data_IF_640870982167
#
_entry.id   IF_640870982167
#
_cell.length_a   1.000
_cell.length_b   1.000
_cell.length_c   1.000
_cell.angle_alpha   90.00
_cell.angle_beta   90.00
_cell.angle_gamma   90.00
#
_symmetry.space_group_name_H-M   'P 1'
#
loop_
_entity.id
_entity.type
_entity.pdbx_description
1 polymer ?
#
# COMPACT_ATOMS: atom_id res chain seq x y z
N UNK A 1 31.59 19.99 -29.81
CA UNK A 1 30.75 20.65 -28.59
C UNK A 1 29.55 21.77 -29.26
N UNK A 2 28.29 21.42 -29.01
CA UNK A 2 27.82 22.32 -29.60
C UNK A 2 27.56 23.34 -28.13
N UNK A 3 28.12 24.06 -28.77
CA UNK A 3 28.09 25.79 -27.24
C UNK A 3 26.43 25.85 -27.14
N UNK A 4 25.78 25.93 -25.75
CA UNK A 4 24.72 26.12 -25.32
C UNK A 4 24.28 27.52 -25.31
N UNK A 5 23.92 28.32 -26.42
CA UNK A 5 23.94 29.59 -25.88
C UNK A 5 23.23 30.24 -24.53
N UNK A 6 23.29 31.30 -24.16
CA UNK A 6 22.46 31.67 -22.94
C UNK A 6 20.94 31.77 -23.65
N UNK A 7 20.23 31.89 -24.35
CA UNK A 7 19.10 31.98 -24.94
C UNK A 7 18.74 30.50 -25.18
N UNK A 8 19.20 29.94 -25.70
CA UNK A 8 19.12 28.04 -25.52
C UNK A 8 19.35 27.70 -24.70
N UNK A 9 19.71 28.05 -22.79
CA UNK A 9 19.37 27.69 -21.66
C UNK A 9 17.97 28.60 -21.55
N UNK A 10 17.81 29.65 -21.55
CA UNK A 10 16.60 30.39 -21.06
C UNK A 10 15.55 29.93 -21.98
N UNK A 11 15.67 29.73 -23.23
CA UNK A 11 14.48 28.64 -23.81
C UNK A 11 14.30 26.98 -23.43
N UNK A 12 15.24 26.54 -22.63
CA UNK A 12 14.89 24.98 -22.43
C UNK A 12 14.44 24.91 -20.67
N UNK A 13 14.76 26.00 -20.15
CA UNK A 13 14.68 26.13 -18.54
C UNK A 13 13.16 26.89 -18.34
N UNK A 14 12.05 27.73 -19.89
CA UNK A 14 10.84 27.95 -19.64
C UNK A 14 10.28 26.41 -20.05
N UNK A 15 10.80 25.97 -21.25
CA UNK A 15 10.12 24.57 -21.25
C UNK A 15 10.02 23.74 -20.42
N UNK A 16 11.24 23.21 -19.72
CA UNK A 16 10.99 22.65 -18.20
C UNK A 16 10.21 22.73 -17.49
N UNK A 17 10.07 24.68 -17.43
CA UNK A 17 8.95 25.27 -16.41
C UNK A 17 7.59 24.88 -16.74
N UNK A 18 7.09 25.00 -17.87
CA UNK A 18 5.83 24.02 -18.94
C UNK A 18 5.55 22.94 -18.32
N UNK A 19 6.77 22.22 -18.63
CA UNK A 19 6.23 20.49 -18.77
C UNK A 19 6.23 20.00 -17.01
N UNK A 20 7.06 20.88 -16.41
CA UNK A 20 6.48 20.35 -14.47
C UNK A 20 5.62 21.09 -14.32
N UNK A 21 4.72 22.14 -14.66
CA UNK A 21 3.79 22.55 -14.56
C UNK A 21 2.63 21.48 -14.84
N UNK A 22 2.66 20.88 -15.82
CA UNK A 22 1.47 19.92 -16.49
C UNK A 22 1.79 18.81 -15.34
N UNK A 23 3.24 18.39 -15.38
CA UNK A 23 3.54 17.23 -14.44
C UNK A 23 2.76 17.24 -13.10
N UNK A 24 3.17 18.20 -12.59
CA UNK A 24 2.46 18.46 -10.98
C UNK A 24 0.74 18.66 -11.39
N UNK A 25 0.01 19.14 -12.52
CA UNK A 25 -1.31 19.49 -12.24
C UNK A 25 -1.90 17.65 -12.29
N UNK A 26 -0.94 16.67 -13.16
CA UNK A 26 -0.97 15.40 -13.80
C UNK A 26 -0.80 14.51 -12.23
N UNK A 27 -0.19 14.72 -11.79
CA UNK A 27 0.26 14.15 -10.46
C UNK A 27 -1.18 14.36 -9.20
N UNK A 28 -1.08 15.60 -9.30
CA UNK A 28 -2.42 16.06 -8.34
C UNK A 28 -4.00 15.23 -9.11
N UNK A 29 -4.37 15.29 -9.87
CA UNK A 29 -5.18 14.56 -10.77
C UNK A 29 -5.11 13.02 -10.39
N UNK A 30 -4.15 12.30 -10.37
CA UNK A 30 -3.85 10.87 -10.05
C UNK A 30 -3.89 10.71 -8.81
N UNK A 31 -3.93 11.74 -7.68
CA UNK A 31 -3.41 11.77 -6.60
C UNK A 31 -4.88 11.65 -5.43
N UNK A 32 -6.06 12.73 -6.57
CA UNK A 32 -6.99 12.90 -6.38
C UNK A 32 -8.50 11.74 -7.46
N UNK A 33 -7.62 11.20 -7.74
CA UNK A 33 -8.48 9.94 -8.58
C UNK A 33 -8.71 9.22 -8.14
N UNK A 34 -10.86 9.31 -7.61
CA UNK A 34 -11.35 7.88 -6.78
C UNK A 34 -11.02 6.70 -7.51
N UNK A 35 -9.99 5.82 -7.42
CA UNK A 35 -9.65 4.32 -7.95
C UNK A 35 -10.41 3.85 -7.82
N UNK A 36 -11.41 3.70 -8.36
CA UNK A 36 -12.76 2.70 -8.66
C UNK A 36 -12.26 1.19 -9.30
N UNK A 37 -11.88 0.66 -8.16
CA UNK A 37 -11.79 -1.07 -7.99
C UNK A 37 -11.70 -1.26 -6.66
N UNK A 38 -11.02 -2.44 -6.26
CA UNK A 38 -11.27 -3.41 -5.40
C UNK A 38 -10.36 -2.79 -4.62
N UNK A 39 -10.49 -2.25 -3.37
CA UNK A 39 -9.51 -1.59 -3.00
C UNK A 39 -8.57 -2.71 -2.02
N UNK A 40 -6.93 -2.81 -2.29
CA UNK A 40 -6.46 -3.53 -1.43
C UNK A 40 -6.33 -3.43 -0.34
N UNK A 41 -6.63 -4.79 0.31
CA UNK A 41 -6.34 -4.78 1.87
C UNK A 41 -6.16 -3.16 2.38
N UNK A 42 -7.08 -3.03 2.95
CA UNK A 42 -7.32 -1.14 3.48
C UNK A 42 -6.17 -1.55 4.63
N UNK A 43 -5.65 -0.03 5.53
CA UNK A 43 -4.46 -0.10 5.95
C UNK A 43 -5.22 -0.41 7.54
N UNK A 44 -6.77 -0.03 7.60
CA UNK A 44 -7.52 -0.58 8.84
C UNK A 44 -7.14 -2.24 9.03
N UNK A 45 -7.57 -2.94 7.94
CA UNK A 45 -7.55 -4.29 8.16
C UNK A 45 -6.44 -5.12 8.05
N UNK A 46 -5.06 -4.32 7.50
CA UNK A 46 -4.09 -4.82 7.84
C UNK A 46 -3.09 -4.65 9.53
N UNK A 47 -4.15 -3.47 9.44
CA UNK A 47 -3.75 -2.92 11.03
C UNK A 47 -4.26 -4.24 12.06
N UNK A 48 -5.73 -4.40 12.32
CA UNK A 48 -6.12 -5.56 12.69
C UNK A 48 -5.40 -7.07 12.67
N UNK A 49 -4.91 -7.30 11.46
CA UNK A 49 -4.47 -8.82 10.91
C UNK A 49 -3.13 -8.67 11.46
N UNK A 50 -2.31 -7.91 11.69
CA UNK A 50 -1.05 -7.74 12.46
C UNK A 50 -1.29 -7.66 13.95
N UNK A 51 -2.29 -7.18 14.40
CA UNK A 51 -2.94 -7.43 15.60
C UNK A 51 -3.10 -8.84 15.67
N UNK A 52 -4.03 -9.87 15.36
CA UNK A 52 -3.82 -10.81 15.32
C UNK A 52 -2.67 -11.47 15.09
N UNK A 53 -2.19 -11.33 14.24
CA UNK A 53 -0.44 -12.68 13.57
C UNK A 53 0.37 -12.44 14.99
N UNK A 54 0.21 -11.25 16.02
CA UNK A 54 1.13 -11.18 16.91
C UNK A 54 0.94 -11.81 17.85
N UNK A 55 -0.45 -12.17 18.26
CA UNK A 55 -1.14 -12.88 19.20
C UNK A 55 -1.05 -14.50 18.83
N UNK A 56 -1.28 -14.63 17.55
CA UNK A 56 -1.36 -15.66 17.25
C UNK A 56 0.06 -16.73 17.00
N UNK A 57 1.17 -15.96 16.87
CA UNK A 57 2.19 -16.27 16.93
C UNK A 57 2.74 -16.43 18.50
N UNK A 58 2.39 -15.33 19.18
CA UNK A 58 2.45 -16.07 20.44
C UNK A 58 1.70 -17.35 21.17
N UNK A 59 0.58 -18.00 20.52
CA UNK A 59 0.54 -19.13 21.15
C UNK A 59 -0.60 -19.23 21.36
N UNK A 60 -1.59 -18.09 20.89
CA UNK A 60 -2.81 -17.75 21.81
C UNK A 60 -3.48 -18.08 20.13
N UNK A 61 -4.38 -19.49 21.08
CA UNK A 61 -6.06 -19.55 20.12
C UNK A 61 -6.96 -18.54 19.42
N UNK A 62 -7.33 -18.31 18.64
CA UNK A 62 -8.37 -18.01 17.84
C UNK A 62 -9.50 -17.81 18.71
N UNK A 63 -9.72 -18.03 19.69
CA UNK A 63 -10.92 -17.86 20.84
C UNK A 63 -11.02 -16.99 21.85
N UNK A 64 -9.52 -17.27 22.34
CA UNK A 64 -8.72 -16.30 23.71
C UNK A 64 -8.13 -14.93 22.82
N UNK A 65 -8.19 -14.82 21.45
CA UNK A 65 -7.70 -13.63 20.57
C UNK A 65 -8.69 -12.87 20.75
N UNK A 66 -10.21 -13.69 19.87
CA UNK A 66 -11.91 -12.92 20.30
C UNK A 66 -11.91 -12.80 21.29
N UNK A 67 -11.83 -13.52 22.35
CA UNK A 67 -12.04 -12.75 24.03
C UNK A 67 -11.56 -12.16 24.48
N UNK A 68 -10.33 -11.48 24.05
CA UNK A 68 -9.25 -10.28 23.97
C UNK A 68 -10.74 -8.49 23.50
N UNK A 69 -11.77 -8.94 22.98
CA UNK A 69 -12.23 -8.02 21.93
C UNK A 69 -11.37 -7.42 21.08
N UNK A 70 -10.30 -8.17 20.75
CA UNK A 70 -9.19 -7.34 19.36
C UNK A 70 -9.73 -7.82 18.23
N UNK A 71 -11.04 -8.55 17.92
CA UNK A 71 -11.29 -9.24 16.34
C UNK A 71 -12.68 -9.58 17.11
N UNK A 72 -13.89 -9.62 16.02
CA UNK A 72 -14.83 -10.72 15.90
C UNK A 72 -14.58 -12.09 15.45
N UNK A 73 -15.10 -13.21 16.13
CA UNK A 73 -15.03 -14.10 15.46
C UNK A 73 -14.64 -14.57 14.19
N UNK A 74 -15.69 -14.21 13.01
CA UNK A 74 -15.76 -13.74 11.97
C UNK A 74 -14.39 -13.91 11.33
N UNK A 75 -14.26 -12.47 11.89
CA UNK A 75 -12.81 -11.82 11.58
C UNK A 75 -11.50 -12.36 11.57
N UNK A 76 -11.53 -12.85 12.78
CA UNK A 76 -10.37 -13.85 13.57
C UNK A 76 -10.17 -15.35 12.50
N UNK A 77 -11.35 -15.95 12.28
CA UNK A 77 -10.97 -17.21 10.82
C UNK A 77 -10.30 -16.57 9.59
N UNK A 78 -11.05 -15.08 9.22
CA UNK A 78 -10.74 -14.66 7.77
C UNK A 78 -8.99 -14.36 7.92
N UNK A 79 -8.80 -13.72 9.04
CA UNK A 79 -7.15 -13.56 9.01
C UNK A 79 -6.45 -15.10 9.29
N UNK A 80 -7.18 -15.92 10.15
CA UNK A 80 -6.31 -17.09 10.03
C UNK A 80 -6.52 -17.86 8.78
N UNK A 81 -7.42 -17.81 7.82
CA UNK A 81 -7.40 -18.26 6.33
C UNK A 81 -6.39 -17.20 5.78
N UNK A 82 -6.11 -16.26 5.73
CA UNK A 82 -5.19 -15.28 4.96
C UNK A 82 -3.78 -15.83 5.52
N UNK A 83 -3.26 -15.90 6.87
CA UNK A 83 -2.41 -16.24 7.57
C UNK A 83 -1.87 -17.68 6.53
N UNK A 84 -2.66 -18.82 6.94
CA UNK A 84 -2.53 -20.16 6.36
C UNK A 84 -2.25 -20.07 4.63
N UNK A 85 -3.13 -19.57 3.76
CA UNK A 85 -2.30 -18.82 2.68
C UNK A 85 -0.80 -17.99 2.45
N UNK A 86 -0.58 -17.59 3.34
CA UNK A 86 0.58 -16.43 3.10
C UNK A 86 1.68 -17.76 3.58
N UNK A 87 1.34 -18.66 4.22
CA UNK A 87 2.39 -19.51 5.18
C UNK A 87 2.86 -20.46 3.68
N UNK A 88 1.80 -21.07 3.08
CA UNK A 88 1.96 -21.84 1.75
C UNK A 88 2.63 -21.46 0.65
N UNK A 89 2.13 -20.01 0.57
CA UNK A 89 2.69 -19.17 -0.52
C UNK A 89 4.67 -19.07 -0.36
N UNK A 90 4.78 -19.12 0.81
CA UNK A 90 6.40 -19.21 1.09
C UNK A 90 7.00 -20.24 1.24
N UNK A 91 6.28 -21.49 1.91
CA UNK A 91 6.92 -22.83 1.38
C UNK A 91 7.09 -23.25 0.13
N UNK A 92 5.95 -22.91 -0.75
CA UNK A 92 6.18 -22.91 -2.31
C UNK A 92 7.37 -22.41 -2.72
N UNK A 93 7.82 -21.15 -2.31
CA UNK A 93 8.99 -20.65 -2.76
C UNK A 93 10.24 -21.20 -2.29
N UNK A 94 10.45 -21.96 -1.87
CA UNK A 94 11.69 -22.58 -0.99
C UNK A 94 12.58 -24.13 -1.88
#
# INVERSE_FOLDING_TARGET
MKKMTIEDALKRIKELEDENARLKEELEYYKNRKIGGRKKHDEQWMQGYNDFVVQYESGKTIMEIVDTGLCSRRTAYRYKTYYDELNKMKDDKQ
#
